data_IF_820147600390
#
_entry.id   IF_820147600390
#
_cell.length_a   1.000
_cell.length_b   1.000
_cell.length_c   1.000
_cell.angle_alpha   90.00
_cell.angle_beta   90.00
_cell.angle_gamma   90.00
#
_symmetry.space_group_name_H-M   'P 1'
#
loop_
_entity.id
_entity.type
_entity.pdbx_description
1 polymer ?
2 polymer ?
3 non-polymer ?
4 non-polymer ?
5 non-polymer ?
6 non-polymer ?
7 non-polymer ?
8 water ?
#
# COMPACT_ATOMS: atom_id res chain seq x y z
N UNK A 24 -8.79 -3.00 -5.98
CA UNK A 24 -8.89 -4.39 -5.44
C UNK A 24 -9.85 -5.17 -6.33
N UNK A 25 -9.37 -6.25 -6.92
CA UNK A 25 -10.18 -7.17 -7.74
C UNK A 25 -10.57 -8.37 -6.86
N UNK A 26 -11.87 -8.71 -6.89
CA UNK A 26 -12.32 -9.91 -6.21
C UNK A 26 -12.47 -9.76 -4.71
N UNK A 27 -12.52 -8.50 -4.22
CA UNK A 27 -12.68 -8.17 -2.85
C UNK A 27 -14.11 -7.88 -2.47
N UNK A 28 -14.27 -7.13 -1.39
CA UNK A 28 -15.57 -6.81 -0.85
C UNK A 28 -15.54 -5.38 -0.35
N UNK A 29 -16.71 -4.76 -0.26
CA UNK A 29 -16.82 -3.44 0.35
C UNK A 29 -16.47 -3.54 1.80
N UNK A 30 -15.45 -2.78 2.25
CA UNK A 30 -14.98 -2.92 3.62
C UNK A 30 -16.06 -2.56 4.64
N UNK A 31 -16.77 -1.47 4.36
CA UNK A 31 -17.62 -0.80 5.32
C UNK A 31 -16.95 0.45 5.81
N UNK A 32 -17.73 1.52 6.00
CA UNK A 32 -17.15 2.81 6.30
C UNK A 32 -16.28 2.75 7.56
N UNK A 33 -15.04 3.24 7.40
CA UNK A 33 -14.11 3.43 8.50
C UNK A 33 -13.71 2.18 9.23
N UNK A 34 -13.90 1.02 8.58
CA UNK A 34 -13.46 -0.25 9.15
C UNK A 34 -11.97 -0.50 9.02
N UNK A 35 -11.30 0.35 8.24
CA UNK A 35 -9.84 0.25 8.01
C UNK A 35 -9.30 1.65 8.33
N UNK A 36 -9.24 2.02 9.62
CA UNK A 36 -9.10 3.44 9.96
C UNK A 36 -7.70 4.02 9.74
N UNK A 37 -6.75 3.17 9.45
CA UNK A 37 -5.39 3.57 9.09
C UNK A 37 -5.21 3.78 7.59
N UNK A 38 -6.22 3.42 6.77
CA UNK A 38 -6.10 3.58 5.32
C UNK A 38 -6.26 5.06 4.97
N UNK A 39 -5.32 5.58 4.20
CA UNK A 39 -5.42 6.94 3.66
C UNK A 39 -5.47 6.86 2.14
N UNK A 40 -6.02 7.95 1.57
CA UNK A 40 -5.98 8.21 0.14
C UNK A 40 -5.04 9.37 -0.12
N UNK A 41 -4.14 9.20 -1.08
CA UNK A 41 -3.30 10.28 -1.56
C UNK A 41 -3.99 10.93 -2.76
N UNK A 42 -4.21 12.24 -2.66
CA UNK A 42 -5.06 12.95 -3.61
C UNK A 42 -4.32 14.13 -4.22
N UNK A 43 -4.44 14.22 -5.55
CA UNK A 43 -3.88 15.35 -6.32
C UNK A 43 -4.96 15.88 -7.28
N UNK A 44 -6.16 16.10 -6.74
CA UNK A 44 -7.32 16.35 -7.58
C UNK A 44 -8.00 15.11 -8.12
N UNK A 45 -7.53 13.96 -7.62
CA UNK A 45 -8.01 12.62 -7.89
C UNK A 45 -7.22 11.70 -6.97
N UNK A 46 -7.79 10.55 -6.66
CA UNK A 46 -7.08 9.53 -5.89
C UNK A 46 -6.05 8.86 -6.80
N UNK A 47 -4.79 8.81 -6.34
CA UNK A 47 -3.75 8.19 -7.19
C UNK A 47 -2.99 7.06 -6.52
N UNK A 48 -3.04 6.96 -5.18
CA UNK A 48 -2.31 5.95 -4.43
C UNK A 48 -2.95 5.92 -3.04
N UNK A 49 -2.74 4.80 -2.35
CA UNK A 49 -3.06 4.70 -0.95
C UNK A 49 -1.85 4.96 -0.06
N UNK A 50 -2.09 4.82 1.24
CA UNK A 50 -1.05 4.90 2.27
C UNK A 50 -1.63 4.38 3.57
N UNK A 51 -0.75 4.31 4.57
CA UNK A 51 -1.11 3.80 5.88
C UNK A 51 -0.63 4.79 6.95
N UNK A 52 -1.54 5.19 7.84
CA UNK A 52 -1.18 6.08 8.95
C UNK A 52 -0.45 5.27 10.02
N UNK A 53 0.78 5.71 10.38
CA UNK A 53 1.56 4.99 11.38
C UNK A 53 1.74 5.76 12.69
N UNK A 54 1.47 7.05 12.68
CA UNK A 54 1.30 7.85 13.92
C UNK A 54 0.53 9.07 13.51
N UNK A 55 0.27 10.02 14.45
CA UNK A 55 -0.59 11.12 14.09
C UNK A 55 0.00 12.03 13.02
N UNK A 56 1.29 11.95 12.75
CA UNK A 56 1.80 12.84 11.77
C UNK A 56 2.55 12.19 10.60
N UNK A 57 2.53 10.87 10.48
CA UNK A 57 3.30 10.19 9.46
C UNK A 57 2.50 9.06 8.81
N UNK A 58 2.71 8.99 7.49
CA UNK A 58 2.07 8.00 6.61
C UNK A 58 3.18 7.23 5.87
N UNK A 59 2.98 5.92 5.73
CA UNK A 59 3.80 5.08 4.86
C UNK A 59 3.10 4.86 3.55
N UNK A 60 3.83 5.01 2.45
CA UNK A 60 3.31 4.70 1.12
C UNK A 60 4.45 4.13 0.29
N UNK A 61 4.23 4.04 -1.03
CA UNK A 61 5.25 3.52 -1.95
C UNK A 61 6.08 4.65 -2.53
N UNK A 62 7.38 4.41 -2.71
CA UNK A 62 8.24 5.38 -3.38
C UNK A 62 7.73 5.78 -4.74
N UNK A 63 7.18 4.82 -5.50
CA UNK A 63 6.75 5.16 -6.85
C UNK A 63 5.51 6.04 -6.88
N UNK A 64 4.87 6.27 -5.72
CA UNK A 64 3.77 7.22 -5.58
C UNK A 64 4.22 8.66 -5.29
N UNK A 65 5.52 8.91 -5.27
CA UNK A 65 5.94 10.27 -5.03
C UNK A 65 5.55 11.21 -6.16
N UNK A 66 5.08 12.38 -5.77
CA UNK A 66 4.81 13.52 -6.62
C UNK A 66 4.79 14.73 -5.78
N UNK A 67 4.85 15.92 -6.39
CA UNK A 67 4.38 17.16 -5.81
C UNK A 67 2.85 17.18 -5.56
N UNK A 68 2.39 18.08 -4.71
CA UNK A 68 0.98 18.35 -4.59
C UNK A 68 0.16 17.28 -3.93
N UNK A 69 0.78 16.57 -2.92
CA UNK A 69 0.03 15.51 -2.27
C UNK A 69 -0.81 16.07 -1.14
N UNK A 70 -2.12 15.81 -1.20
CA UNK A 70 -3.01 16.02 -0.07
C UNK A 70 -3.38 14.65 0.47
N UNK A 71 -3.13 14.44 1.76
CA UNK A 71 -3.51 13.17 2.40
C UNK A 71 -4.95 13.29 2.88
N UNK A 72 -5.76 12.30 2.54
CA UNK A 72 -7.16 12.27 2.93
C UNK A 72 -7.37 11.09 3.87
N UNK A 73 -7.66 11.40 5.12
CA UNK A 73 -7.84 10.46 6.21
C UNK A 73 -9.33 10.34 6.51
N UNK A 74 -9.72 9.20 7.10
CA UNK A 74 -11.12 9.02 7.49
C UNK A 74 -12.07 8.78 6.34
N UNK A 75 -11.57 8.47 5.15
CA UNK A 75 -12.40 8.35 3.96
C UNK A 75 -13.12 7.01 3.88
N UNK A 76 -14.32 7.06 3.33
CA UNK A 76 -14.99 5.89 2.74
C UNK A 76 -15.27 6.15 1.28
N UNK A 77 -16.37 6.89 0.99
CA UNK A 77 -16.63 7.36 -0.36
C UNK A 77 -15.71 8.52 -0.68
N UNK A 78 -14.73 8.31 -1.55
CA UNK A 78 -13.76 9.36 -1.86
C UNK A 78 -14.33 10.51 -2.70
N UNK A 79 -15.56 10.32 -3.22
CA UNK A 79 -16.19 11.34 -4.08
C UNK A 79 -17.27 12.14 -3.41
N UNK A 80 -17.53 11.87 -2.12
CA UNK A 80 -18.59 12.58 -1.33
C UNK A 80 -17.99 12.95 -0.01
N UNK A 81 -18.23 14.17 0.46
CA UNK A 81 -17.90 14.58 1.82
C UNK A 81 -19.00 14.06 2.72
N UNK A 82 -18.70 12.98 3.44
CA UNK A 82 -19.65 12.24 4.25
C UNK A 82 -19.62 12.54 5.73
N UNK A 83 -18.54 13.18 6.18
CA UNK A 83 -18.22 13.27 7.61
C UNK A 83 -17.05 12.34 7.91
N UNK A 84 -16.27 12.75 8.90
CA UNK A 84 -15.09 12.04 9.36
C UNK A 84 -13.81 12.27 8.55
N UNK A 85 -13.89 12.93 7.40
CA UNK A 85 -12.69 13.22 6.63
C UNK A 85 -11.80 14.21 7.35
N UNK A 86 -10.50 14.03 7.17
CA UNK A 86 -9.49 15.05 7.46
C UNK A 86 -8.61 15.14 6.23
N UNK A 87 -8.49 16.35 5.66
CA UNK A 87 -7.62 16.58 4.51
C UNK A 87 -6.43 17.37 5.01
N UNK A 88 -5.23 16.80 4.89
CA UNK A 88 -4.02 17.42 5.43
C UNK A 88 -2.94 17.36 4.35
N UNK A 89 -2.34 18.48 4.03
CA UNK A 89 -1.25 18.47 3.04
C UNK A 89 -0.04 17.71 3.55
N UNK A 90 0.66 17.06 2.62
CA UNK A 90 2.00 16.61 2.95
C UNK A 90 2.87 17.86 3.19
N UNK A 91 3.69 17.77 4.20
CA UNK A 91 4.79 18.74 4.39
C UNK A 91 6.16 18.17 4.08
N UNK A 92 6.35 16.86 4.19
CA UNK A 92 7.56 16.17 3.76
C UNK A 92 7.15 14.94 3.00
N UNK A 93 7.84 14.64 1.92
CA UNK A 93 7.67 13.40 1.21
C UNK A 93 9.09 12.84 1.05
N UNK A 94 9.28 11.71 1.69
CA UNK A 94 10.62 11.18 1.83
C UNK A 94 10.70 9.81 1.18
N UNK A 95 11.17 9.77 -0.06
CA UNK A 95 11.39 8.53 -0.78
C UNK A 95 12.65 7.87 -0.23
N UNK A 96 12.66 6.54 -0.11
CA UNK A 96 13.88 5.88 0.33
C UNK A 96 15.04 6.32 -0.57
N UNK A 97 16.19 6.70 0.03
CA UNK A 97 17.31 7.15 -0.83
C UNK A 97 17.83 6.13 -1.79
N UNK A 98 17.60 4.84 -1.52
CA UNK A 98 18.06 3.77 -2.40
C UNK A 98 16.94 3.15 -3.21
N UNK A 99 15.79 3.84 -3.31
CA UNK A 99 14.73 3.38 -4.23
C UNK A 99 15.30 3.26 -5.66
N UNK A 100 15.05 2.13 -6.28
CA UNK A 100 15.48 1.89 -7.66
C UNK A 100 14.24 1.82 -8.50
N UNK A 101 14.07 2.81 -9.37
CA UNK A 101 12.87 2.89 -10.13
C UNK A 101 12.77 1.88 -11.23
N UNK A 102 13.81 1.17 -11.57
CA UNK A 102 13.68 0.07 -12.58
C UNK A 102 13.39 -1.27 -11.94
N UNK A 103 14.00 -1.59 -10.81
CA UNK A 103 13.75 -2.88 -10.17
C UNK A 103 12.63 -2.80 -9.13
N UNK A 104 12.30 -1.56 -8.70
CA UNK A 104 11.35 -1.31 -7.63
C UNK A 104 11.86 -1.75 -6.26
N UNK A 105 13.16 -2.01 -6.11
CA UNK A 105 13.69 -2.28 -4.80
C UNK A 105 13.60 -1.02 -3.93
N UNK A 106 13.34 -1.25 -2.64
CA UNK A 106 13.19 -0.16 -1.69
C UNK A 106 12.02 0.76 -2.05
N UNK A 107 10.89 0.15 -2.40
CA UNK A 107 9.69 0.91 -2.83
C UNK A 107 8.88 1.35 -1.58
N UNK A 108 9.41 2.36 -0.90
CA UNK A 108 8.83 2.89 0.33
C UNK A 108 9.08 4.39 0.36
N UNK A 109 8.06 5.10 0.87
CA UNK A 109 8.10 6.53 1.09
C UNK A 109 7.40 6.83 2.41
N UNK A 110 7.95 7.83 3.12
CA UNK A 110 7.32 8.39 4.34
C UNK A 110 6.77 9.76 3.99
N UNK A 111 5.55 10.04 4.39
CA UNK A 111 4.96 11.38 4.27
C UNK A 111 4.71 11.91 5.65
N UNK A 112 5.24 13.12 5.91
CA UNK A 112 4.90 13.85 7.12
C UNK A 112 3.74 14.78 6.81
N UNK A 113 2.76 14.79 7.68
CA UNK A 113 1.58 15.65 7.54
C UNK A 113 1.92 17.03 8.05
N UNK A 114 1.36 18.06 7.39
CA UNK A 114 1.61 19.45 7.80
C UNK A 114 1.18 19.74 9.21
N UNK A 115 0.09 19.13 9.63
CA UNK A 115 -0.35 19.16 11.02
C UNK A 115 -0.71 17.72 11.41
N UNK A 116 -0.68 17.45 12.72
CA UNK A 116 -1.09 16.15 13.18
C UNK A 116 -2.55 15.89 12.90
N UNK A 117 -2.86 14.66 12.49
CA UNK A 117 -4.24 14.23 12.41
C UNK A 117 -4.83 14.14 13.80
N UNK A 118 -6.14 14.35 13.89
CA UNK A 118 -6.92 14.12 15.09
C UNK A 118 -7.30 12.66 15.13
N UNK A 119 -6.71 11.89 16.05
CA UNK A 119 -6.95 10.45 16.08
C UNK A 119 -8.25 10.19 16.78
N UNK A 120 -9.00 9.23 16.25
CA UNK A 120 -10.29 8.86 16.77
C UNK A 120 -10.59 7.44 16.26
N UNK A 121 -11.79 6.94 16.54
CA UNK A 121 -12.05 5.56 16.13
C UNK A 121 -12.00 5.36 14.61
N UNK A 122 -12.20 6.43 13.83
CA UNK A 122 -12.25 6.38 12.38
C UNK A 122 -10.91 6.79 11.72
N UNK A 123 -10.00 7.34 12.52
CA UNK A 123 -8.70 7.77 12.01
C UNK A 123 -7.71 7.27 13.05
N UNK A 124 -6.99 6.22 12.75
CA UNK A 124 -6.17 5.52 13.72
C UNK A 124 -4.92 4.99 13.07
N UNK A 125 -3.83 4.96 13.83
CA UNK A 125 -2.62 4.39 13.29
C UNK A 125 -2.61 2.88 13.33
N UNK A 126 -1.75 2.29 12.49
CA UNK A 126 -1.46 0.88 12.45
C UNK A 126 -0.03 0.65 12.93
N UNK A 127 0.13 -0.39 13.76
CA UNK A 127 1.45 -0.73 14.27
C UNK A 127 2.38 -1.26 13.22
N UNK A 128 3.67 -0.93 13.37
CA UNK A 128 4.71 -1.53 12.57
C UNK A 128 5.03 -2.94 13.10
N UNK A 129 5.57 -3.80 12.25
CA UNK A 129 5.96 -5.16 12.70
C UNK A 129 7.07 -5.13 13.68
N UNK A 130 7.06 -6.15 14.55
CA UNK A 130 8.20 -6.50 15.38
C UNK A 130 9.05 -7.59 14.78
N UNK A 131 8.50 -8.33 13.88
CA UNK A 131 9.23 -9.33 13.09
C UNK A 131 8.44 -9.52 11.79
N UNK A 132 9.14 -10.13 10.85
CA UNK A 132 8.56 -10.45 9.59
C UNK A 132 7.51 -11.55 9.75
N UNK A 133 6.53 -11.61 8.84
CA UNK A 133 5.43 -12.59 8.85
C UNK A 133 5.80 -13.83 8.09
N UNK A 134 5.20 -14.96 8.44
CA UNK A 134 5.43 -16.22 7.80
C UNK A 134 4.45 -16.46 6.63
N UNK A 135 4.89 -17.32 5.72
CA UNK A 135 4.03 -17.73 4.65
C UNK A 135 2.74 -18.31 5.17
N UNK A 136 1.67 -18.03 4.49
CA UNK A 136 0.38 -18.53 4.85
C UNK A 136 -0.40 -17.68 5.84
N UNK A 137 0.28 -16.69 6.46
CA UNK A 137 -0.44 -15.76 7.30
C UNK A 137 -1.44 -15.00 6.47
N UNK A 138 -2.63 -14.85 7.01
CA UNK A 138 -3.69 -14.14 6.32
C UNK A 138 -3.56 -12.62 6.64
N UNK A 139 -3.74 -11.86 5.60
CA UNK A 139 -3.61 -10.40 5.69
C UNK A 139 -4.82 -9.73 5.06
N UNK A 140 -5.01 -8.46 5.40
CA UNK A 140 -6.05 -7.60 4.86
C UNK A 140 -5.36 -6.56 3.95
N UNK A 141 -5.74 -6.55 2.69
CA UNK A 141 -5.25 -5.61 1.68
C UNK A 141 -6.43 -4.72 1.31
N UNK A 142 -6.23 -3.41 1.20
CA UNK A 142 -7.36 -2.52 0.97
C UNK A 142 -6.95 -1.37 0.06
N UNK A 143 -7.96 -0.78 -0.58
CA UNK A 143 -7.72 0.38 -1.40
C UNK A 143 -8.89 0.74 -2.29
N UNK A 144 -8.70 1.85 -3.01
CA UNK A 144 -9.65 2.40 -3.98
C UNK A 144 -9.25 2.13 -5.42
N UNK A 145 -8.38 1.14 -5.64
CA UNK A 145 -7.97 0.82 -6.98
C UNK A 145 -9.02 0.14 -7.82
N UNK A 146 -8.66 -0.07 -9.08
CA UNK A 146 -9.50 -0.75 -10.06
C UNK A 146 -9.98 -2.08 -9.49
N UNK A 147 -11.25 -2.37 -9.75
CA UNK A 147 -11.90 -3.59 -9.33
C UNK A 147 -12.04 -4.62 -10.46
N UNK A 148 -11.55 -4.29 -11.65
CA UNK A 148 -11.60 -5.24 -12.80
C UNK A 148 -10.18 -5.67 -13.19
N UNK A 149 -10.08 -6.98 -13.55
CA UNK A 149 -8.84 -7.53 -14.08
C UNK A 149 -8.63 -7.30 -15.57
N UNK A 150 -9.72 -6.96 -16.25
CA UNK A 150 -9.69 -6.56 -17.68
C UNK A 150 -10.54 -5.28 -17.78
N UNK A 151 -9.99 -4.20 -18.27
CA UNK A 151 -10.73 -2.98 -18.26
C UNK A 151 -10.60 -2.28 -16.91
N UNK A 152 -11.45 -1.26 -16.72
CA UNK A 152 -11.35 -0.42 -15.53
C UNK A 152 -12.71 -0.12 -14.94
N UNK A 153 -12.75 -0.19 -13.61
CA UNK A 153 -13.87 0.31 -12.84
C UNK A 153 -13.28 0.79 -11.51
N UNK A 154 -13.45 2.08 -11.21
CA UNK A 154 -12.89 2.66 -10.01
C UNK A 154 -13.99 2.86 -8.99
N UNK A 155 -13.87 2.30 -7.80
CA UNK A 155 -14.96 2.34 -6.83
C UNK A 155 -14.98 3.68 -6.09
N UNK A 156 -16.17 4.07 -5.66
CA UNK A 156 -16.27 5.20 -4.73
C UNK A 156 -15.84 4.84 -3.33
N UNK A 157 -16.21 3.63 -2.85
CA UNK A 157 -15.97 3.26 -1.47
C UNK A 157 -14.82 2.26 -1.36
N UNK A 158 -14.25 2.18 -0.14
CA UNK A 158 -13.04 1.39 0.06
C UNK A 158 -13.34 -0.09 -0.10
N UNK A 159 -12.44 -0.79 -0.77
CA UNK A 159 -12.49 -2.23 -0.95
C UNK A 159 -11.43 -2.95 -0.17
N UNK A 160 -11.73 -4.21 0.14
CA UNK A 160 -10.94 -5.04 1.03
C UNK A 160 -10.76 -6.42 0.41
N UNK A 161 -9.65 -7.07 0.75
CA UNK A 161 -9.35 -8.42 0.28
C UNK A 161 -8.56 -9.11 1.37
N UNK A 162 -8.99 -10.32 1.73
CA UNK A 162 -8.18 -11.18 2.59
C UNK A 162 -7.28 -12.03 1.71
N UNK A 163 -6.00 -12.06 2.02
CA UNK A 163 -5.03 -12.71 1.14
C UNK A 163 -3.87 -13.24 1.97
N UNK A 164 -3.34 -14.41 1.60
CA UNK A 164 -2.20 -14.96 2.33
C UNK A 164 -0.88 -14.53 1.75
N UNK A 165 0.14 -14.50 2.64
CA UNK A 165 1.52 -14.37 2.22
C UNK A 165 1.98 -15.64 1.54
N UNK A 166 2.62 -15.53 0.38
CA UNK A 166 3.15 -16.69 -0.30
C UNK A 166 4.58 -16.97 0.14
N UNK A 167 5.02 -18.21 -0.10
CA UNK A 167 6.41 -18.53 0.19
C UNK A 167 7.36 -17.79 -0.72
N UNK A 168 8.56 -17.54 -0.26
CA UNK A 168 9.57 -16.92 -1.09
C UNK A 168 9.85 -17.76 -2.33
N UNK A 169 9.92 -19.08 -2.17
CA UNK A 169 10.25 -19.88 -3.33
C UNK A 169 9.14 -19.83 -4.37
N UNK A 170 7.86 -19.83 -3.98
CA UNK A 170 6.81 -19.66 -4.94
C UNK A 170 6.76 -18.27 -5.56
N UNK A 171 7.06 -17.26 -4.77
CA UNK A 171 7.10 -15.87 -5.29
C UNK A 171 8.19 -15.76 -6.38
N UNK A 172 9.38 -16.30 -6.10
CA UNK A 172 10.45 -16.25 -7.06
C UNK A 172 10.20 -17.11 -8.27
N UNK A 173 9.50 -18.22 -8.10
CA UNK A 173 9.12 -19.04 -9.25
C UNK A 173 8.20 -18.24 -10.17
N UNK A 174 7.26 -17.47 -9.59
CA UNK A 174 6.34 -16.69 -10.37
C UNK A 174 7.01 -15.52 -11.08
N UNK A 175 8.00 -14.91 -10.47
CA UNK A 175 8.67 -13.69 -10.97
C UNK A 175 10.18 -13.89 -10.93
N UNK A 176 10.73 -14.75 -11.82
CA UNK A 176 12.15 -15.05 -11.69
C UNK A 176 13.04 -13.80 -11.91
N UNK A 177 14.06 -13.69 -11.10
CA UNK A 177 15.00 -12.60 -11.21
C UNK A 177 14.46 -11.23 -10.81
N UNK A 178 13.30 -11.10 -10.22
CA UNK A 178 12.74 -9.81 -9.88
C UNK A 178 12.44 -9.60 -8.42
N UNK A 179 12.35 -10.66 -7.64
CA UNK A 179 11.96 -10.53 -6.24
C UNK A 179 13.20 -10.31 -5.40
N UNK A 180 13.35 -9.11 -4.86
CA UNK A 180 14.46 -8.82 -3.96
C UNK A 180 14.12 -9.24 -2.57
N UNK A 181 15.11 -9.14 -1.65
CA UNK A 181 14.89 -9.43 -0.22
C UNK A 181 13.92 -8.45 0.42
N UNK A 182 13.60 -7.35 -0.30
CA UNK A 182 12.68 -6.34 0.21
C UNK A 182 11.27 -6.45 -0.37
N UNK A 183 10.97 -7.62 -0.93
CA UNK A 183 9.67 -7.85 -1.54
C UNK A 183 9.11 -9.17 -1.02
N UNK A 184 7.76 -9.26 -1.10
CA UNK A 184 7.10 -10.55 -0.91
C UNK A 184 5.87 -10.57 -1.78
N UNK A 185 5.39 -11.79 -2.04
CA UNK A 185 4.16 -11.98 -2.76
C UNK A 185 3.02 -12.31 -1.80
N UNK A 186 1.80 -11.87 -2.17
CA UNK A 186 0.63 -12.25 -1.42
C UNK A 186 -0.51 -12.35 -2.37
N UNK A 187 -1.49 -13.22 -2.02
CA UNK A 187 -2.63 -13.40 -2.88
C UNK A 187 -2.81 -14.83 -3.32
N UNK A 188 -2.96 -14.90 -4.57
CA UNK A 188 -3.45 -16.08 -5.08
C UNK A 188 -2.80 -16.41 -6.38
N UNK A 189 -2.88 -17.70 -6.76
CA UNK A 189 -2.36 -18.13 -8.04
C UNK A 189 -3.45 -18.56 -9.03
N UNK A 190 -4.67 -18.83 -8.56
CA UNK A 190 -5.72 -19.27 -9.42
C UNK A 190 -6.44 -18.18 -10.14
N UNK A 191 -6.08 -16.92 -9.90
CA UNK A 191 -6.72 -15.78 -10.53
C UNK A 191 -7.91 -15.27 -9.75
N UNK A 192 -8.23 -14.00 -10.05
CA UNK A 192 -9.48 -13.42 -9.61
C UNK A 192 -9.44 -12.54 -8.38
N UNK A 193 -8.33 -12.53 -7.63
CA UNK A 193 -8.28 -11.81 -6.35
C UNK A 193 -6.92 -11.14 -6.20
N UNK A 194 -6.88 -9.80 -6.19
CA UNK A 194 -5.59 -9.12 -6.13
C UNK A 194 -5.81 -7.64 -5.86
N UNK A 195 -4.70 -6.95 -5.55
CA UNK A 195 -4.65 -5.50 -5.63
C UNK A 195 -4.44 -5.08 -7.09
N UNK A 196 -4.76 -3.82 -7.40
CA UNK A 196 -4.73 -3.37 -8.77
C UNK A 196 -4.44 -1.86 -8.82
N UNK A 197 -4.42 -1.28 -10.03
CA UNK A 197 -4.00 0.11 -10.18
C UNK A 197 -4.91 1.04 -9.36
N UNK A 198 -4.25 1.91 -8.57
CA UNK A 198 -4.85 2.77 -7.58
C UNK A 198 -4.71 2.25 -6.16
N UNK A 199 -4.30 1.00 -5.99
CA UNK A 199 -4.04 0.44 -4.67
C UNK A 199 -2.62 0.68 -4.17
N UNK A 200 -1.69 0.99 -5.08
CA UNK A 200 -0.29 1.21 -4.72
C UNK A 200 -0.16 2.10 -3.50
N UNK A 201 0.80 1.74 -2.66
CA UNK A 201 1.10 2.53 -1.49
C UNK A 201 0.30 2.13 -0.29
N UNK A 202 -0.82 1.43 -0.49
CA UNK A 202 -1.69 1.08 0.61
C UNK A 202 -1.23 -0.15 1.36
N UNK A 203 -2.02 -0.49 2.37
CA UNK A 203 -1.60 -1.46 3.39
C UNK A 203 -1.86 -2.92 3.01
N UNK A 204 -0.92 -3.73 3.54
CA UNK A 204 -1.12 -5.18 3.77
C UNK A 204 -0.91 -5.37 5.26
N UNK A 205 -1.99 -5.65 5.98
CA UNK A 205 -1.94 -5.76 7.44
C UNK A 205 -2.21 -7.21 7.83
N UNK A 206 -1.34 -7.74 8.68
CA UNK A 206 -1.41 -9.17 9.04
C UNK A 206 -1.28 -9.22 10.56
N UNK A 207 -2.24 -9.82 11.20
CA UNK A 207 -2.39 -9.83 12.66
C UNK A 207 -1.95 -8.53 13.33
N UNK A 208 -2.59 -7.52 12.78
CA UNK A 208 -2.53 -6.19 13.37
C UNK A 208 -1.25 -5.42 13.13
N UNK A 209 -0.41 -5.89 12.20
CA UNK A 209 0.85 -5.21 11.88
C UNK A 209 0.90 -4.90 10.41
N UNK A 210 1.47 -3.73 10.09
CA UNK A 210 1.67 -3.34 8.67
C UNK A 210 2.88 -4.09 8.12
N UNK A 211 2.63 -5.18 7.41
CA UNK A 211 3.71 -5.97 6.84
C UNK A 211 4.01 -5.62 5.40
N UNK A 212 3.09 -5.03 4.66
CA UNK A 212 3.33 -4.77 3.27
C UNK A 212 2.81 -3.43 2.78
N UNK A 213 3.39 -3.01 1.67
CA UNK A 213 2.95 -1.86 0.87
C UNK A 213 2.63 -2.35 -0.53
N UNK A 214 1.44 -2.05 -1.04
CA UNK A 214 1.09 -2.44 -2.41
C UNK A 214 2.11 -1.83 -3.36
N UNK A 215 2.74 -2.67 -4.21
CA UNK A 215 3.83 -2.20 -5.07
C UNK A 215 3.56 -2.50 -6.55
N UNK A 216 3.60 -3.78 -6.96
CA UNK A 216 3.55 -4.08 -8.39
C UNK A 216 3.04 -5.48 -8.62
N UNK A 217 2.85 -5.81 -9.90
CA UNK A 217 2.56 -7.18 -10.31
C UNK A 217 2.49 -7.23 -11.82
N UNK A 218 2.35 -8.44 -12.36
CA UNK A 218 2.06 -8.62 -13.81
C UNK A 218 0.57 -8.58 -13.97
N UNK A 219 0.03 -7.44 -14.43
CA UNK A 219 -1.36 -7.25 -14.47
C UNK A 219 -1.99 -7.29 -13.04
N UNK A 220 -3.28 -7.63 -12.99
CA UNK A 220 -4.02 -7.77 -11.74
C UNK A 220 -4.83 -9.03 -11.79
N UNK A 221 -4.74 -9.85 -10.74
CA UNK A 221 -5.59 -10.99 -10.62
C UNK A 221 -5.43 -12.03 -11.73
N UNK A 222 -4.25 -12.04 -12.34
CA UNK A 222 -3.98 -13.02 -13.39
C UNK A 222 -3.46 -14.32 -12.80
N UNK A 223 -3.81 -15.42 -13.45
CA UNK A 223 -3.32 -16.72 -13.06
C UNK A 223 -1.80 -16.73 -12.95
N UNK A 224 -1.30 -17.32 -11.85
CA UNK A 224 0.14 -17.51 -11.68
C UNK A 224 0.96 -16.25 -11.47
N UNK A 225 0.28 -15.12 -11.26
CA UNK A 225 0.95 -13.82 -11.17
C UNK A 225 0.40 -13.11 -9.93
N UNK A 226 0.87 -13.43 -8.74
CA UNK A 226 0.33 -12.82 -7.54
C UNK A 226 0.83 -11.39 -7.39
N UNK A 227 0.23 -10.65 -6.48
CA UNK A 227 0.73 -9.31 -6.21
C UNK A 227 2.06 -9.35 -5.47
N UNK A 228 2.86 -8.29 -5.71
CA UNK A 228 4.14 -8.08 -5.06
C UNK A 228 4.07 -6.83 -4.19
N UNK A 229 4.67 -6.92 -3.01
CA UNK A 229 4.53 -5.95 -1.94
C UNK A 229 5.88 -5.66 -1.33
N UNK A 230 6.07 -4.39 -0.91
CA UNK A 230 7.27 -4.03 -0.18
C UNK A 230 7.23 -4.65 1.22
N UNK A 231 8.37 -5.23 1.64
CA UNK A 231 8.48 -5.95 2.93
C UNK A 231 8.80 -4.98 4.03
N UNK A 232 7.75 -4.45 4.67
CA UNK A 232 7.89 -3.40 5.67
C UNK A 232 8.78 -3.80 6.83
N UNK A 233 8.78 -5.09 7.21
CA UNK A 233 9.59 -5.48 8.35
C UNK A 233 11.07 -5.19 8.16
N UNK A 234 11.54 -5.06 6.93
CA UNK A 234 12.94 -4.71 6.69
C UNK A 234 13.26 -3.25 6.91
N UNK A 235 12.24 -2.40 7.05
CA UNK A 235 12.38 -0.96 7.08
C UNK A 235 12.00 -0.37 8.41
N UNK A 236 11.69 -1.15 9.44
CA UNK A 236 11.22 -0.57 10.67
C UNK A 236 12.26 0.36 11.28
N UNK A 237 13.52 -0.07 11.33
CA UNK A 237 14.54 0.80 11.87
C UNK A 237 14.71 2.06 11.02
N UNK A 238 14.72 1.92 9.70
CA UNK A 238 14.83 3.09 8.82
C UNK A 238 13.67 4.07 9.04
N UNK A 239 12.47 3.54 9.18
CA UNK A 239 11.31 4.40 9.43
C UNK A 239 11.50 5.14 10.72
N UNK A 240 11.86 4.44 11.80
CA UNK A 240 12.02 5.05 13.13
C UNK A 240 13.11 6.12 13.07
N UNK A 241 14.24 5.81 12.43
CA UNK A 241 15.35 6.76 12.40
C UNK A 241 14.96 7.99 11.60
N UNK A 242 14.20 7.80 10.50
CA UNK A 242 13.80 8.91 9.67
C UNK A 242 12.79 9.80 10.37
N UNK A 243 11.80 9.20 11.00
CA UNK A 243 10.83 10.00 11.76
C UNK A 243 11.54 10.77 12.86
N UNK A 244 12.45 10.12 13.58
CA UNK A 244 13.11 10.77 14.75
C UNK A 244 13.90 11.99 14.32
N UNK A 245 14.43 11.98 13.10
CA UNK A 245 15.29 13.06 12.62
C UNK A 245 14.54 14.15 11.84
N UNK A 246 13.22 14.01 11.71
CA UNK A 246 12.41 14.91 10.94
C UNK A 246 11.22 15.46 11.70
N UNK B 1 1.57 -5.39 -18.44
CA UNK B 1 2.39 -6.58 -18.04
C UNK B 1 2.78 -6.13 -16.62
N UNK B 2 4.23 -6.13 -16.52
CA UNK B 2 4.85 -5.75 -15.13
C UNK B 2 4.65 -4.29 -14.96
N UNK B 3 3.79 -3.94 -14.01
CA UNK B 3 3.44 -2.58 -13.76
C UNK B 3 3.27 -2.33 -12.27
N UNK B 4 3.63 -1.11 -11.87
CA UNK B 4 3.22 -0.61 -10.56
C UNK B 4 1.71 -0.45 -10.53
N UNK B 5 1.18 -0.39 -9.30
CA UNK B 5 -0.26 -0.29 -9.07
C UNK B 5 -0.70 1.14 -8.72
N UNK B 6 -0.07 2.12 -9.36
CA UNK B 6 -0.41 3.54 -9.19
C UNK B 6 -1.33 3.98 -10.32
N UNK B 7 -1.88 5.21 -10.15
CA UNK B 7 -2.59 5.91 -11.24
C UNK B 7 -1.77 7.03 -11.69
N UNK B 8 -1.23 6.96 -12.89
CA UNK B 8 -1.26 5.85 -13.84
C UNK B 8 -0.20 4.79 -13.48
N UNK B 9 -0.32 3.60 -14.05
CA UNK B 9 0.71 2.57 -13.82
C UNK B 9 2.03 2.97 -14.48
N UNK B 10 3.11 2.50 -13.88
CA UNK B 10 4.45 2.57 -14.46
C UNK B 10 4.83 1.16 -14.84
N UNK B 11 5.09 0.93 -16.13
CA UNK B 11 5.23 -0.40 -16.62
C UNK B 11 6.61 -0.62 -17.21
N UNK B 12 6.94 -1.90 -17.34
CA UNK B 12 8.29 -2.35 -17.67
C UNK B 12 8.19 -3.45 -18.73
N UNK B 13 9.15 -3.45 -19.64
CA UNK B 13 8.89 -4.37 -20.80
C UNK B 13 8.99 -5.91 -20.57
#
# INVERSE_FOLDING_TARGET
MKTFIFLALLGAAVAFPVDDDDKIVGGYTCGANTVPYQVSLNSGYHFCGGSLINSQWVVSAAHCYKSGIQVRLGEDNINVVEGNEQFISASKSIVHPSYNSNTLNNDIMLIKLKSAASLNSRVASISLPTSCASAGTQCLISGWGNTKSSGTSYPDVLKCLKAPILSDSSCKSAYPGQITSNMFCAGYLEGGKDSCQGDSGGPVVCSGKLQGIVSWGSGCAQKNKPGVYTKVCNYVSWIKQTIASN
GRCTKSIPPICFP
#
